data_IF_292275799660
#
_entry.id   IF_292275799660
#
_cell.length_a   1.000
_cell.length_b   1.000
_cell.length_c   1.000
_cell.angle_alpha   90.00
_cell.angle_beta   90.00
_cell.angle_gamma   90.00
#
_symmetry.space_group_name_H-M   'P 1'
#
loop_
_entity.id
_entity.type
_entity.pdbx_description
1 polymer ?
#
# COMPACT_ATOMS: atom_id res chain seq x y z
N UNK A 1 -2.72 -0.56 -19.88
CA UNK A 1 -1.82 0.34 -18.27
C UNK A 1 -0.25 -0.34 -18.38
N UNK A 2 0.88 0.40 -18.07
CA UNK A 2 2.40 -0.60 -18.18
C UNK A 2 2.81 -0.52 -17.23
N UNK A 3 2.63 0.76 -16.40
CA UNK A 3 3.42 1.32 -15.36
C UNK A 3 2.24 1.92 -13.88
N UNK A 4 2.74 1.02 -12.58
CA UNK A 4 2.19 1.89 -11.50
C UNK A 4 3.13 2.23 -10.31
N UNK A 5 2.47 3.20 -9.46
CA UNK A 5 3.69 3.41 -8.25
C UNK A 5 2.53 3.28 -7.20
N UNK A 6 2.99 2.41 -6.36
CA UNK A 6 2.17 1.94 -5.22
C UNK A 6 3.49 2.81 -3.78
N UNK A 7 2.36 3.64 -3.20
CA UNK A 7 3.24 4.16 -1.94
C UNK A 7 2.11 4.02 -0.50
N UNK A 8 3.51 3.61 0.33
CA UNK A 8 3.08 3.40 1.67
C UNK A 8 4.11 4.36 2.81
N UNK A 9 3.58 4.65 4.01
CA UNK A 9 3.93 5.14 4.58
C UNK A 9 5.20 4.80 5.38
N UNK A 10 5.07 3.20 5.62
CA UNK A 10 5.58 2.34 6.46
C UNK A 10 6.11 1.07 6.19
N UNK A 11 6.62 0.59 6.22
CA UNK A 11 6.64 -1.39 5.97
C UNK A 11 5.56 -1.70 6.00
N UNK A 12 5.16 -2.60 5.12
CA UNK A 12 3.83 -3.63 5.84
C UNK A 12 2.23 -3.22 5.16
N UNK A 13 2.35 -1.91 4.54
CA UNK A 13 1.32 -1.01 4.23
C UNK A 13 0.59 -1.24 3.03
N UNK A 14 1.70 -1.58 2.16
CA UNK A 14 1.59 -2.34 1.31
C UNK A 14 0.90 -3.43 0.98
N UNK A 15 1.48 -4.45 1.41
CA UNK A 15 1.11 -5.79 1.55
C UNK A 15 -0.07 -6.05 2.34
N UNK A 16 -0.51 -5.41 3.14
CA UNK A 16 -1.80 -5.04 3.76
C UNK A 16 -3.00 -4.58 3.13
N UNK A 17 -2.63 -3.30 2.70
CA UNK A 17 -3.90 -2.47 1.48
C UNK A 17 -4.23 -3.01 0.45
N UNK A 18 -2.83 -3.22 -0.27
CA UNK A 18 -2.87 -3.76 -1.87
C UNK A 18 -2.32 -4.62 -2.06
N UNK A 19 -1.72 -5.73 -1.56
CA UNK A 19 -0.55 -7.09 -1.67
C UNK A 19 -0.69 -7.73 -3.09
N UNK A 20 -2.15 -8.21 -2.71
CA UNK A 20 -2.95 -8.94 -3.55
C UNK A 20 -2.70 -8.31 -5.08
N UNK A 21 -3.32 -7.31 -4.80
CA UNK A 21 -3.37 -6.72 -6.44
C UNK A 21 -1.94 -6.15 -6.74
N UNK A 22 -1.19 -5.73 -6.17
CA UNK A 22 0.36 -5.46 -6.33
C UNK A 22 0.82 -7.09 -7.51
N UNK A 23 0.26 -8.19 -6.96
CA UNK A 23 1.00 -9.26 -7.49
C UNK A 23 0.82 -9.79 -8.39
N UNK A 24 -0.96 -9.61 -8.39
CA UNK A 24 -1.86 -9.42 -9.93
C UNK A 24 -1.41 -8.63 -11.47
N UNK A 25 -0.80 -7.58 -10.51
CA UNK A 25 -0.38 -6.58 -11.97
C UNK A 25 0.86 -6.92 -12.03
N UNK A 26 1.83 -7.20 -11.25
CA UNK A 26 3.22 -7.79 -11.54
C UNK A 26 3.01 -9.21 -12.46
N UNK A 27 2.07 -10.09 -11.89
CA UNK A 27 2.12 -11.21 -13.00
C UNK A 27 1.80 -11.04 -13.93
N UNK A 28 1.04 -9.73 -14.30
CA UNK A 28 0.63 -9.77 -15.67
C UNK A 28 1.47 -8.73 -16.52
N UNK A 29 2.86 -8.62 -16.23
CA UNK A 29 3.33 -8.07 -17.08
C UNK A 29 3.52 -6.69 -16.49
N UNK A 30 3.32 -5.65 -15.72
CA UNK A 30 2.76 -4.87 -15.51
C UNK A 30 3.98 -4.51 -14.18
N UNK A 31 4.67 -2.94 -15.00
CA UNK A 31 5.84 -2.25 -14.00
C UNK A 31 4.90 -2.03 -12.70
N UNK A 32 5.84 -2.64 -11.47
CA UNK A 32 5.56 -2.16 -10.48
C UNK A 32 6.44 -1.45 -9.42
N UNK A 33 6.63 -0.14 -9.24
CA UNK A 33 7.54 0.32 -8.24
C UNK A 33 6.82 0.47 -6.95
N UNK A 34 7.09 0.15 -5.26
CA UNK A 34 6.70 0.44 -4.23
C UNK A 34 7.80 1.57 -3.72
N UNK A 35 6.98 2.24 -3.60
CA UNK A 35 7.69 4.01 -2.79
C UNK A 35 7.50 3.57 -1.27
N UNK A 36 8.11 3.27 -0.32
CA UNK A 36 7.77 3.18 1.41
C UNK A 36 8.32 4.47 1.47
N UNK A 37 7.97 5.20 2.46
CA UNK A 37 8.46 6.48 3.08
C UNK A 37 9.26 6.41 4.02
N UNK A 38 9.29 5.89 5.27
CA UNK A 38 9.48 5.79 6.26
C UNK A 38 10.19 4.31 6.92
N UNK A 39 11.27 4.36 7.45
CA UNK A 39 11.76 2.86 7.90
C UNK A 39 10.88 2.00 9.13
N UNK A 40 10.03 2.88 9.75
CA UNK A 40 8.97 2.12 10.35
C UNK A 40 9.51 1.85 11.56
N UNK A 41 10.83 2.38 12.44
CA UNK A 41 11.64 2.40 13.90
C UNK A 41 10.91 2.20 14.88
N UNK A 42 9.92 3.53 14.97
CA UNK A 42 9.12 3.53 16.02
C UNK A 42 8.07 2.52 16.65
N UNK A 43 7.56 1.59 15.55
CA UNK A 43 6.81 0.28 15.80
C UNK A 43 8.21 -1.18 16.31
N UNK A 44 9.43 -0.45 15.99
CA UNK A 44 10.49 -1.76 15.96
C UNK A 44 10.70 -1.92 17.54
N UNK A 45 11.37 -2.98 17.52
CA UNK A 45 12.34 -3.36 18.05
C UNK A 45 13.39 -3.18 17.92
N UNK A 46 14.86 -2.54 18.91
CA UNK A 46 16.26 -2.44 18.15
C UNK A 46 16.27 -3.18 16.98
N UNK A 47 16.85 -4.10 17.23
CA UNK A 47 17.29 -5.36 15.92
C UNK A 47 15.93 -5.77 15.41
N UNK A 48 15.24 -5.26 14.78
CA UNK A 48 14.34 -5.57 13.86
C UNK A 48 14.80 -4.83 12.57
N UNK A 49 14.95 -5.46 11.39
CA UNK A 49 15.27 -4.70 10.07
C UNK A 49 13.76 -4.20 9.53
N UNK A 50 13.04 -4.05 9.42
CA UNK A 50 11.29 -4.18 8.83
C UNK A 50 11.67 -3.57 7.30
N UNK A 51 12.88 -2.49 6.71
CA UNK A 51 12.89 -2.77 5.33
C UNK A 51 13.47 -4.03 4.91
N UNK A 52 13.88 -4.74 5.95
CA UNK A 52 14.43 -6.19 4.76
C UNK A 52 13.38 -7.26 4.74
N UNK A 53 12.59 -6.81 5.71
CA UNK A 53 11.50 -7.69 5.64
C UNK A 53 10.29 -7.31 4.35
N UNK A 54 10.25 -5.79 4.31
CA UNK A 54 9.41 -5.02 3.44
C UNK A 54 9.79 -5.82 2.21
N UNK A 55 11.60 -5.37 1.61
CA UNK A 55 12.18 -5.64 0.42
C UNK A 55 11.60 -7.46 0.28
N UNK A 56 11.81 -8.55 1.25
CA UNK A 56 11.20 -9.68 1.19
C UNK A 56 10.05 -9.60 0.80
N UNK A 57 8.71 -9.49 1.79
CA UNK A 57 7.65 -8.91 1.27
C UNK A 57 7.32 -9.02 -0.24
N UNK A 58 7.35 -7.81 -0.29
CA UNK A 58 7.24 -7.14 -1.85
C UNK A 58 7.93 -8.11 -3.20
N UNK A 59 8.81 -8.66 -2.77
CA UNK A 59 9.67 -9.94 -4.09
C UNK A 59 8.77 -11.05 -3.81
N UNK A 60 7.93 -11.22 -2.76
CA UNK A 60 6.78 -13.05 -2.79
C UNK A 60 5.94 -12.19 -3.74
N UNK A 61 5.40 -10.74 -3.92
CA UNK A 61 4.53 -10.39 -4.37
C UNK A 61 4.96 -9.95 -5.94
N UNK A 62 6.05 -10.26 -6.80
CA UNK A 62 6.64 -10.01 -7.52
C UNK A 62 6.95 -8.35 -7.80
N UNK A 63 6.98 -7.95 -7.13
CA UNK A 63 7.71 -6.22 -6.79
C UNK A 63 8.81 -6.68 -6.90
N UNK A 64 10.03 -5.92 -7.52
CA UNK A 64 11.24 -6.10 -7.40
C UNK A 64 11.77 -4.61 -7.39
N UNK A 65 11.20 -3.86 -8.26
CA UNK A 65 11.38 -1.85 -8.10
C UNK A 65 10.92 -1.80 -6.35
N UNK A 66 11.79 -1.61 -5.56
CA UNK A 66 11.38 -1.11 -4.18
C UNK A 66 12.24 0.09 -3.53
N UNK A 67 12.06 1.37 -3.57
CA UNK A 67 11.98 2.39 -3.18
C UNK A 67 12.02 2.44 -1.85
N UNK A 68 13.11 2.38 -0.78
CA UNK A 68 13.00 2.87 0.70
C UNK A 68 13.21 3.86 1.21
N UNK A 69 12.25 4.95 1.83
CA UNK A 69 12.76 6.40 2.39
C UNK A 69 13.29 6.49 3.48
N UNK A 70 13.89 6.80 4.24
CA UNK A 70 14.49 7.55 5.42
C UNK A 70 13.84 8.74 6.25
N UNK A 71 12.30 8.53 6.00
CA UNK A 71 11.63 9.72 6.97
C UNK A 71 11.23 9.22 8.28
N UNK A 72 11.49 10.08 9.22
CA UNK A 72 11.14 9.45 10.98
C UNK A 72 9.98 8.89 10.91
N UNK A 73 9.30 7.57 11.38
CA UNK A 73 8.16 7.20 11.87
C UNK A 73 7.65 8.13 12.65
N UNK A 74 6.02 8.32 12.25
CA UNK A 74 5.14 8.74 13.60
C UNK A 74 5.26 10.58 13.08
N UNK A 75 6.12 10.93 12.28
CA UNK A 75 6.48 12.14 12.36
C UNK A 75 6.24 12.68 10.41
N UNK A 76 5.76 11.85 9.90
CA UNK A 76 5.06 12.58 8.10
C UNK A 76 4.87 13.64 8.27
N UNK A 77 3.86 14.25 8.95
CA UNK A 77 2.93 15.84 8.72
C UNK A 77 4.17 16.43 8.65
N UNK A 78 5.58 16.49 9.58
CA UNK A 78 6.47 17.47 9.61
C UNK A 78 7.18 17.59 8.11
N UNK A 79 6.83 16.40 6.97
CA UNK A 79 7.98 16.00 6.06
C UNK A 79 6.80 16.57 4.61
N UNK A 80 5.37 16.87 4.86
CA UNK A 80 4.55 17.12 3.70
C UNK A 80 5.16 17.44 2.23
N UNK A 81 5.80 18.60 2.51
CA UNK A 81 6.28 19.25 0.93
C UNK A 81 8.06 17.93 0.76
N UNK A 82 8.24 17.57 1.65
CA UNK A 82 9.48 16.48 0.81
C UNK A 82 8.78 15.28 0.06
N UNK A 83 8.06 15.04 0.90
CA UNK A 83 6.65 14.19 0.52
C UNK A 83 6.19 13.91 -0.97
N UNK A 84 5.85 15.57 -1.21
CA UNK A 84 5.51 16.14 -2.37
C UNK A 84 6.43 16.06 -3.65
N UNK A 85 7.22 16.43 -2.99
CA UNK A 85 8.73 16.14 -4.28
C UNK A 85 9.37 14.82 -4.81
N UNK A 86 9.13 13.49 -3.29
CA UNK A 86 9.68 12.60 -3.51
C UNK A 86 8.86 11.70 -4.67
N UNK A 87 7.16 12.11 -4.18
CA UNK A 87 6.56 11.13 -5.21
C UNK A 87 6.21 11.81 -6.46
N UNK A 88 6.65 13.18 -6.38
CA UNK A 88 7.00 13.82 -7.91
C UNK A 88 7.98 13.73 -8.92
N UNK A 89 9.26 13.41 -8.33
CA UNK A 89 9.97 12.19 -8.83
C UNK A 89 10.19 11.22 -9.77
N UNK A 90 9.31 10.41 -8.56
CA UNK A 90 9.30 9.12 -9.32
C UNK A 90 7.82 8.99 -10.09
N UNK A 91 6.90 9.87 -10.00
CA UNK A 91 5.95 10.04 -11.24
C UNK A 91 6.74 10.76 -12.80
N UNK A 92 7.59 11.67 -12.08
CA UNK A 92 8.16 11.97 -13.50
C UNK A 92 9.05 11.06 -14.58
N UNK A 93 9.78 10.27 -13.58
CA UNK A 93 10.56 8.79 -13.99
C UNK A 93 9.62 7.87 -14.46
N UNK A 94 8.71 7.75 -14.22
CA UNK A 94 7.69 6.40 -14.39
C UNK A 94 6.74 6.48 -15.48
N UNK A 95 6.18 7.90 -15.31
CA UNK A 95 4.65 8.32 -15.92
C UNK A 95 4.06 7.27 -15.56
N UNK A 96 3.44 7.16 -14.35
CA UNK A 96 3.01 5.89 -14.00
C UNK A 96 0.99 6.06 -14.36
N UNK A 97 0.22 4.93 -15.09
CA UNK A 97 -0.62 5.26 -15.44
C UNK A 97 -1.90 5.13 -14.45
N UNK A 98 -1.78 4.34 -13.48
CA UNK A 98 -2.12 4.25 -11.84
C UNK A 98 -1.04 4.52 -10.21
N UNK A 99 -1.59 4.97 -9.49
CA UNK A 99 -1.22 5.63 -7.87
C UNK A 99 -1.90 4.66 -7.08
N UNK A 100 -1.03 3.60 -6.30
CA UNK A 100 -2.21 3.35 -5.26
C UNK A 100 -1.30 4.04 -3.58
N UNK A 101 -2.28 4.50 -3.26
CA UNK A 101 -1.80 5.94 -2.00
C UNK A 101 -2.71 5.43 -0.50
N UNK A 102 -1.73 6.17 0.65
CA UNK A 102 -2.71 5.50 1.56
C UNK A 102 -4.55 6.07 1.56
N UNK A 103 -5.30 5.99 2.64
CA UNK A 103 -6.30 6.42 3.06
C UNK A 103 -6.56 8.14 3.63
N UNK A 104 -7.17 9.49 3.30
CA UNK A 104 -6.90 10.33 3.45
C UNK A 104 -7.68 10.38 5.49
N UNK A 105 -8.76 9.53 5.03
CA UNK A 105 -9.67 9.54 5.93
C UNK A 105 -9.11 7.96 7.29
N UNK A 106 -7.92 8.74 7.50
CA UNK A 106 -7.60 7.34 8.71
C UNK A 106 -7.33 8.25 10.21
N UNK A 107 -6.99 6.95 10.99
CA UNK A 107 -6.31 7.44 12.37
C UNK A 107 -4.83 7.84 12.68
N UNK A 108 -3.80 7.30 11.37
CA UNK A 108 -2.65 7.32 11.38
C UNK A 108 -2.32 8.43 10.68
N UNK A 109 -1.75 9.66 11.90
CA UNK A 109 -1.34 10.80 11.12
C UNK A 109 -0.57 10.90 10.01
N UNK A 110 0.76 9.72 10.22
CA UNK A 110 1.44 9.53 9.01
C UNK A 110 0.50 9.17 7.41
N UNK A 111 -0.31 8.40 7.79
CA UNK A 111 -1.04 7.93 6.28
C UNK A 111 -2.40 8.71 5.77
N UNK A 112 -2.36 9.63 6.56
CA UNK A 112 -3.04 10.82 6.17
C UNK A 112 -2.07 12.08 5.70
N UNK A 113 -0.51 12.15 5.95
CA UNK A 113 0.05 13.58 5.24
C UNK A 113 0.59 12.59 4.10
N UNK A 114 0.91 11.27 4.03
CA UNK A 114 1.26 10.74 2.78
C UNK A 114 -0.11 10.90 2.05
N UNK A 115 -1.37 10.67 2.15
CA UNK A 115 -2.61 10.77 1.15
C UNK A 115 -2.25 12.32 0.78
N UNK A 116 -2.33 13.16 1.70
CA UNK A 116 -2.06 15.14 0.89
C UNK A 116 -1.65 15.30 0.54
N UNK A 117 -0.02 14.71 0.53
CA UNK A 117 0.96 14.96 -0.24
C UNK A 117 1.35 14.16 -1.64
N UNK A 118 0.49 12.62 -1.90
CA UNK A 118 0.02 12.06 -2.82
C UNK A 118 -0.94 12.93 -4.00
N UNK A 119 -1.87 13.47 -3.73
CA UNK A 119 -3.45 14.09 -4.46
C UNK A 119 -2.28 14.97 -4.78
N UNK A 120 -1.53 16.02 -4.14
CA UNK A 120 -0.82 16.85 -4.83
C UNK A 120 0.00 16.80 -6.11
N UNK A 121 0.96 15.67 -5.60
CA UNK A 121 1.98 15.17 -6.32
C UNK A 121 1.89 14.63 -7.27
N UNK A 122 0.58 13.57 -7.27
CA UNK A 122 -0.33 12.91 -8.77
C UNK A 122 -1.06 13.48 -8.98
N UNK A 123 -0.90 14.93 -9.04
CA UNK A 123 -2.51 15.84 -9.71
C UNK A 123 -2.44 15.47 -11.83
N UNK A 124 -1.17 14.74 -12.41
CA UNK A 124 -1.28 14.19 -13.90
C UNK A 124 -1.50 12.81 -13.94
N UNK A 125 -1.06 12.30 -13.07
CA UNK A 125 -1.87 10.73 -12.74
C UNK A 125 -2.76 10.34 -12.96
N UNK A 126 -3.61 9.59 -14.50
CA UNK A 126 -4.94 9.39 -15.04
C UNK A 126 -5.63 8.55 -13.42
N UNK A 127 -4.97 7.38 -13.23
CA UNK A 127 -5.32 7.05 -11.92
C UNK A 127 -5.34 7.14 -10.70
N UNK A 128 -5.66 7.34 -9.64
CA UNK A 128 -4.83 7.39 -8.13
C UNK A 128 -6.27 7.02 -7.44
N UNK A 129 -5.49 5.99 -6.66
CA UNK A 129 -6.81 5.10 -5.32
C UNK A 129 -6.50 5.10 -3.96
N UNK A 130 -6.79 5.18 -3.38
CA UNK A 130 -6.43 4.87 -1.59
C UNK A 130 -6.97 3.56 -1.66
N UNK A 131 -5.91 2.78 -0.99
CA UNK A 131 -6.20 1.74 -0.27
C UNK A 131 -6.93 1.36 1.58
N UNK A 132 -7.15 0.66 1.88
CA UNK A 132 -7.81 0.01 3.19
C UNK A 132 -6.43 -0.53 4.13
N UNK A 133 -6.50 0.21 5.29
CA UNK A 133 -5.50 -0.18 6.27
C UNK A 133 -6.27 -0.40 7.64
N UNK A 134 -5.82 -1.15 9.04
CA UNK A 134 -6.22 -1.48 9.87
C UNK A 134 -6.38 -0.42 11.08
N UNK A 135 -5.97 0.82 10.21
CA UNK A 135 -5.76 2.42 10.94
C UNK A 135 -7.17 2.91 10.51
N UNK A 136 -7.76 2.67 9.07
CA UNK A 136 -8.95 3.64 8.91
C UNK A 136 -9.80 3.58 9.03
N UNK A 137 -11.05 4.73 9.53
CA UNK A 137 -12.13 4.71 9.99
C UNK A 137 -12.96 3.73 9.55
N UNK A 138 -13.94 3.14 10.62
CA UNK A 138 -14.60 2.10 10.23
C UNK A 138 -16.14 2.61 9.30
N UNK A 139 -15.82 3.79 8.41
CA UNK A 139 -16.56 4.28 7.71
C UNK A 139 -16.03 4.15 6.34
N UNK A 140 -14.85 3.22 6.15
CA UNK A 140 -13.94 2.91 4.53
C UNK A 140 -15.24 2.33 3.98
N UNK A 141 -15.70 2.95 2.78
CA UNK A 141 -16.42 2.59 1.77
C UNK A 141 -15.41 2.53 0.32
N UNK A 142 -15.14 1.07 0.09
CA UNK A 142 -14.84 1.15 -1.30
C UNK A 142 -15.85 1.22 -2.38
N UNK A 143 -15.03 2.16 -3.59
CA UNK A 143 -16.14 2.06 -4.78
C UNK A 143 -15.04 0.99 -5.95
N UNK A 144 -14.05 0.50 -6.10
CA UNK A 144 -13.69 -0.13 -6.99
C UNK A 144 -13.03 -1.33 -6.37
N UNK A 145 -13.47 -2.09 -6.51
CA UNK A 145 -12.75 -3.45 -6.27
C UNK A 145 -12.18 -4.41 -6.98
N UNK A 146 -10.86 -5.14 -6.41
CA UNK A 146 -9.84 -6.02 -7.40
C UNK A 146 -10.34 -7.40 -7.19
N UNK A 147 -10.73 -8.05 -7.47
CA UNK A 147 -10.76 -9.87 -7.20
C UNK A 147 -9.55 -10.51 -7.35
N UNK A 148 -8.88 -10.67 -5.84
CA UNK A 148 -7.49 -11.51 -5.73
C UNK A 148 -7.57 -13.06 -5.07
N UNK A 149 -8.19 -13.48 -5.72
CA UNK A 149 -9.03 -15.00 -5.36
C UNK A 149 -7.55 -15.71 -5.33
N UNK A 150 -7.25 -15.48 -6.58
CA UNK A 150 -5.78 -16.45 -6.87
C UNK A 150 -4.22 -15.83 -6.21
N UNK A 151 -4.47 -14.79 -5.60
CA UNK A 151 -3.23 -14.07 -5.34
C UNK A 151 -3.18 -13.92 -3.58
N UNK A 152 -4.32 -14.44 -3.01
CA UNK A 152 -4.45 -14.26 -1.89
C UNK A 152 -3.88 -14.77 -1.16
N UNK A 153 -3.19 -15.67 -0.89
CA UNK A 153 -2.01 -16.67 -0.73
C UNK A 153 -0.98 -16.32 -0.45
N UNK A 154 -0.75 -15.46 -2.03
CA UNK A 154 0.99 -14.93 -2.05
C UNK A 154 0.82 -13.68 -0.89
N UNK A 155 -0.27 -12.98 -0.86
CA UNK A 155 -0.43 -12.05 0.21
C UNK A 155 -0.56 -12.17 1.75
N UNK A 156 -0.67 -13.23 1.59
CA UNK A 156 -0.71 -14.17 3.44
C UNK A 156 1.02 -14.17 3.22
N UNK A 157 1.74 -14.97 2.50
CA UNK A 157 2.48 -15.29 2.60
C UNK A 157 4.10 -14.41 2.50
N UNK A 158 3.64 -12.78 1.79
CA UNK A 158 4.54 -11.73 1.91
C UNK A 158 4.17 -10.87 3.57
N UNK A 159 2.67 -11.11 4.10
CA UNK A 159 2.78 -10.65 5.17
C UNK A 159 3.57 -11.07 6.39
N UNK A 160 3.70 -12.08 6.12
CA UNK A 160 4.11 -13.30 7.31
C UNK A 160 5.84 -13.11 6.90
N UNK A 161 5.93 -12.32 6.31
CA UNK A 161 7.62 -11.67 6.14
C UNK A 161 7.86 -10.56 7.30
N UNK A 162 6.84 -10.31 7.65
CA UNK A 162 6.87 -9.12 8.84
C UNK A 162 7.26 -9.51 10.35
N UNK A 163 8.13 -10.34 10.37
CA UNK A 163 8.27 -10.75 11.80
C UNK A 163 8.15 -9.82 12.65
N UNK A 164 8.54 -9.00 13.03
CA UNK A 164 9.02 -7.85 13.39
C UNK A 164 7.24 -7.61 14.00
N UNK A 165 5.91 -7.60 13.03
CA UNK A 165 4.88 -7.25 13.53
C UNK A 165 3.96 -8.63 13.56
N UNK A 166 4.53 -9.58 14.34
CA UNK A 166 3.59 -10.69 14.04
C UNK A 166 2.72 -10.81 15.53
N UNK A 167 3.20 -10.23 16.36
CA UNK A 167 2.30 -9.67 17.55
C UNK A 167 1.05 -8.87 17.21
N UNK A 168 0.87 -8.38 16.26
CA UNK A 168 -0.41 -7.30 15.61
C UNK A 168 -1.51 -8.77 15.39
N UNK A 169 -2.77 -8.03 15.89
CA UNK A 169 -3.93 -9.09 15.31
C UNK A 169 -3.91 -9.19 13.75
N UNK A 170 -3.49 -7.79 13.23
CA UNK A 170 -3.77 -7.34 11.89
C UNK A 170 -2.94 -8.11 11.03
N UNK A 171 -1.95 -8.12 11.35
CA UNK A 171 -1.69 -9.66 10.65
C UNK A 171 -1.37 -10.82 10.90
N UNK A 172 -2.03 -11.36 10.98
CA UNK A 172 -3.14 -12.58 11.01
C UNK A 172 -3.38 -13.24 9.95
N UNK A 173 -3.48 -14.24 9.28
CA UNK A 173 -3.91 -14.88 8.23
C UNK A 173 -5.46 -14.86 8.39
N UNK A 174 -5.95 -15.14 9.42
CA UNK A 174 -7.61 -15.47 9.92
C UNK A 174 -8.18 -13.43 9.40
N UNK A 175 -7.43 -12.90 9.85
CA UNK A 175 -8.09 -11.38 9.36
C UNK A 175 -7.78 -10.57 8.08
N UNK A 176 -6.76 -11.46 7.67
CA UNK A 176 -6.79 -10.82 5.80
C UNK A 176 -7.14 -11.48 5.11
N UNK A 177 -7.50 -12.56 5.55
CA UNK A 177 -8.48 -14.13 5.05
C UNK A 177 -9.70 -13.08 5.06
N UNK A 178 -10.27 -12.75 5.87
CA UNK A 178 -11.39 -12.30 6.61
C UNK A 178 -11.78 -11.18 6.22
N UNK A 179 -11.16 -10.54 6.23
CA UNK A 179 -11.05 -8.89 5.34
C UNK A 179 -11.39 -8.99 3.75
N UNK A 180 -10.50 -9.89 3.28
CA UNK A 180 -10.59 -10.04 1.57
C UNK A 180 -12.10 -10.88 1.12
N UNK A 181 -12.46 -11.65 2.40
CA UNK A 181 -14.12 -12.19 1.86
C UNK A 181 -14.71 -10.91 1.96
N UNK A 182 -14.81 -10.25 3.08
CA UNK A 182 -16.21 -9.18 3.17
C UNK A 182 -15.79 -8.33 2.11
N UNK A 183 -14.94 -7.72 1.73
CA UNK A 183 -14.80 -6.88 0.57
C UNK A 183 -15.50 -7.58 -1.00
N UNK A 184 -15.16 -8.64 -1.09
CA UNK A 184 -15.89 -9.67 -1.97
C UNK A 184 -17.14 -9.30 -2.37
N UNK A 185 -17.58 -9.60 -0.97
CA UNK A 185 -19.08 -10.26 -0.42
C UNK A 185 -20.07 -8.74 -0.89
N UNK A 186 -19.55 -7.59 -0.65
CA UNK A 186 -20.07 -6.19 -0.68
C UNK A 186 -20.15 -5.98 -1.89
N UNK A 187 -19.63 -6.43 -3.43
CA UNK A 187 -20.35 -6.29 -4.54
C UNK A 187 -20.61 -7.78 -5.15
N UNK A 188 -20.34 -9.30 -4.31
CA UNK A 188 -21.32 -10.39 -5.00
C UNK A 188 -20.16 -11.20 -6.06
N UNK A 189 -18.64 -10.77 -5.87
CA UNK A 189 -17.94 -11.59 -6.15
C UNK A 189 -16.64 -12.59 -5.31
N UNK A 190 -15.60 -13.04 -5.66
CA UNK A 190 -14.70 -13.85 -4.95
C UNK A 190 -14.04 -12.76 -3.54
N UNK A 191 -12.79 -13.33 -2.80
CA UNK A 191 -12.14 -12.40 -2.26
C UNK A 191 -11.69 -11.06 -2.82
N UNK A 192 -11.30 -9.92 -2.40
CA UNK A 192 -11.45 -8.84 -3.07
C UNK A 192 -10.33 -7.90 -2.27
N UNK A 193 -9.48 -7.14 -3.01
CA UNK A 193 -9.11 -5.88 -2.22
C UNK A 193 -10.33 -4.65 -2.61
N UNK A 194 -10.30 -3.77 -1.41
CA UNK A 194 -11.17 -2.87 -2.37
C UNK A 194 -10.24 -1.16 -2.26
N UNK A 195 -10.60 -0.33 -2.85
CA UNK A 195 -9.91 0.64 -3.01
C UNK A 195 -11.32 1.68 -2.81
N UNK A 196 -10.47 3.19 -2.55
CA UNK A 196 -11.86 4.40 -3.13
C UNK A 196 -11.02 5.29 -4.36
N UNK A 197 -11.47 5.46 -5.29
CA UNK A 197 -11.07 6.14 -6.40
C UNK A 197 -10.99 7.68 -5.96
N UNK A 198 -10.02 8.38 -5.68
CA UNK A 198 -9.79 9.95 -5.56
C UNK A 198 -9.94 10.22 -6.93
N UNK A 199 -9.03 10.00 -8.22
CA UNK A 199 -8.76 10.50 -9.55
C UNK A 199 -9.20 8.89 -10.60
N UNK A 200 -10.09 8.62 -11.66
CA UNK A 200 -10.06 7.86 -12.43
C UNK A 200 -10.86 8.23 -13.71
N UNK A 201 -9.66 8.18 -14.76
CA UNK A 201 -9.74 8.80 -15.87
C UNK A 201 -9.22 7.99 -16.94
N UNK A 202 -10.28 7.58 -17.73
CA UNK A 202 -10.08 6.34 -18.62
C UNK A 202 -9.39 6.95 -20.15
#
# INVERSE_FOLDING_TARGET
>A
MKSILAIGAHPGDLELGCGATLAKLSAAGIHVRALVLSDGLHGARRADDRCAETRLALRLLGVSDVVQGDLPDTHLPSFVPRIVRMIESHCAEMLPDRVYTMLGDDRHQDHRAVFAASIVACRAVPQVLSYDTPSSWPNFVPTVFEPIERFLDRKVAAIRCHRSQHHRDYMQEAHVRCNAQFRGQQVGVGPSEGFIAYKWVL
#
